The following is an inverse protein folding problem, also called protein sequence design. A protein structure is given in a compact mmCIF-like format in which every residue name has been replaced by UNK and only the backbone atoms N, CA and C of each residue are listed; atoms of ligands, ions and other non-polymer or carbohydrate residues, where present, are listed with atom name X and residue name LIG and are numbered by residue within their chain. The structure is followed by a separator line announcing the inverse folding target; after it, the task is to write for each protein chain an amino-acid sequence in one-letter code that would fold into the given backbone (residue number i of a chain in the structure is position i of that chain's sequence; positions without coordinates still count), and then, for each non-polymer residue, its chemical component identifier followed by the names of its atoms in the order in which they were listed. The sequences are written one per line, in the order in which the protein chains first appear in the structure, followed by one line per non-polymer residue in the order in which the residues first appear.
data_IF_501122868838
#
_entry.id   IF_501122868838
#
_cell.length_a   1.000
_cell.length_b   1.000
_cell.length_c   1.000
_cell.angle_alpha   90.00
_cell.angle_beta   90.00
_cell.angle_gamma   90.00
#
_symmetry.space_group_name_H-M   'P 1'
#
loop_
_entity.id
_entity.type
_entity.pdbx_description
1 polymer ?
#
# COMPACT_ATOMS: atom_id res chain seq x y z
N UNK A 1 -4.15 -20.13 -4.04
CA UNK A 1 -3.02 -18.97 -4.66
C UNK A 1 -2.08 -18.19 -3.48
N UNK A 2 -0.79 -18.08 -4.05
CA UNK A 2 -0.17 -17.27 -2.93
C UNK A 2 -0.10 -15.75 -3.20
N UNK A 3 -0.05 -14.62 -2.00
CA UNK A 3 -0.25 -13.58 -2.21
C UNK A 3 1.06 -12.80 -1.57
N UNK A 4 1.51 -11.85 -2.68
CA UNK A 4 2.78 -11.55 -2.23
C UNK A 4 2.27 -10.16 -1.39
N UNK A 5 3.30 -9.67 -0.21
CA UNK A 5 3.09 -7.97 0.19
C UNK A 5 4.28 -7.92 -0.43
N UNK A 6 4.16 -6.56 -0.90
CA UNK A 6 5.39 -5.93 -1.07
C UNK A 6 5.07 -4.34 -0.27
N UNK A 7 6.27 -3.67 -0.32
CA UNK A 7 6.28 -2.54 0.42
C UNK A 7 7.48 -1.75 -0.07
N UNK A 8 6.99 -0.30 0.00
CA UNK A 8 8.07 0.97 -0.34
C UNK A 8 7.54 1.89 0.57
N UNK A 9 8.43 2.99 0.37
CA UNK A 9 8.30 4.79 0.85
C UNK A 9 7.62 5.52 0.09
N UNK A 10 6.60 6.33 0.57
CA UNK A 10 5.95 7.24 -0.83
C UNK A 10 5.54 8.60 0.42
N UNK A 11 5.29 9.41 -0.57
CA UNK A 11 4.74 10.69 -0.03
C UNK A 11 3.09 10.44 -0.53
N UNK A 12 2.23 10.64 1.04
CA UNK A 12 0.84 10.92 1.22
C UNK A 12 -0.09 11.57 -0.02
N UNK A 13 1.14 12.97 0.12
CA UNK A 13 0.69 14.55 -0.39
C UNK A 13 0.65 14.12 -1.94
N UNK A 14 1.67 13.54 -2.59
CA UNK A 14 2.43 13.35 -3.60
C UNK A 14 1.74 12.44 -4.57
N UNK A 15 0.92 11.23 -3.90
CA UNK A 15 -0.01 10.06 -4.53
C UNK A 15 -1.28 11.09 -4.66
N UNK A 16 -1.96 11.75 -3.58
CA UNK A 16 -2.88 12.48 -3.55
C UNK A 16 -3.27 13.27 -4.50
N UNK A 17 -2.08 14.16 -5.03
CA UNK A 17 -1.73 15.57 -5.86
C UNK A 17 -2.14 14.39 -7.52
N UNK A 18 -1.63 13.47 -7.25
CA UNK A 18 -1.23 12.88 -8.63
C UNK A 18 -2.57 12.06 -9.18
N UNK A 19 -3.29 11.54 -8.15
CA UNK A 19 -4.71 10.78 -8.25
C UNK A 19 -5.54 11.69 -8.31
N UNK A 20 -5.31 13.04 -8.09
CA UNK A 20 -6.56 14.26 -8.33
C UNK A 20 -6.46 15.44 -9.52
N UNK A 21 -5.65 14.78 -10.33
CA UNK A 21 -4.76 15.77 -11.02
C UNK A 21 -4.18 17.06 -10.68
N UNK A 22 -4.14 17.57 -9.56
CA UNK A 22 -4.60 18.85 -9.16
C UNK A 22 -2.69 19.24 -8.90
N UNK A 23 -2.21 20.44 -9.08
CA UNK A 23 -1.38 21.51 -8.94
C UNK A 23 0.15 20.52 -9.37
N UNK A 24 -0.20 20.05 -10.61
CA UNK A 24 1.22 18.92 -10.94
C UNK A 24 1.87 19.93 -12.00
N UNK A 25 3.12 19.47 -11.58
CA UNK A 25 4.46 20.42 -12.46
C UNK A 25 4.31 19.87 -13.91
N UNK A 26 5.42 20.39 -14.38
CA UNK A 26 5.87 19.60 -15.65
C UNK A 26 6.88 18.31 -15.54
N UNK A 27 7.50 18.21 -14.54
CA UNK A 27 7.72 16.64 -14.50
C UNK A 27 7.03 15.60 -14.18
N UNK A 28 5.95 15.84 -13.10
CA UNK A 28 4.51 15.23 -12.64
C UNK A 28 3.85 15.04 -14.06
N UNK A 29 3.65 15.81 -15.08
CA UNK A 29 3.04 15.37 -16.25
C UNK A 29 3.58 14.37 -16.67
N UNK A 30 5.19 14.14 -17.17
CA UNK A 30 6.00 13.25 -17.70
C UNK A 30 5.97 12.28 -16.93
N UNK A 31 6.22 11.80 -15.89
CA UNK A 31 5.96 11.32 -14.93
C UNK A 31 4.07 10.16 -15.20
N UNK A 32 3.35 10.96 -15.39
CA UNK A 32 1.86 10.66 -15.74
C UNK A 32 1.76 9.79 -16.82
N UNK A 33 2.54 10.59 -17.52
CA UNK A 33 2.26 9.64 -19.09
C UNK A 33 3.24 8.04 -19.62
N UNK A 34 4.03 7.60 -18.36
CA UNK A 34 4.93 6.79 -17.99
C UNK A 34 3.75 5.48 -17.12
N UNK A 35 3.24 6.48 -16.29
CA UNK A 35 1.91 5.31 -15.86
C UNK A 35 1.14 5.50 -16.71
N UNK A 36 0.76 5.61 -17.55
CA UNK A 36 -0.09 5.81 -18.85
C UNK A 36 0.16 4.57 -19.40
N UNK A 37 1.27 4.55 -19.74
CA UNK A 37 2.12 3.61 -21.00
C UNK A 37 2.01 2.36 -19.71
N UNK A 38 2.27 2.29 -18.64
CA UNK A 38 2.45 0.88 -18.02
C UNK A 38 0.71 0.47 -17.55
N UNK A 39 -0.05 1.45 -17.61
CA UNK A 39 -1.68 0.86 -17.66
C UNK A 39 -2.16 -0.23 -18.87
N UNK A 40 -1.72 0.50 -20.13
CA UNK A 40 -1.76 0.22 -21.26
C UNK A 40 -1.21 -1.30 -21.05
N UNK A 41 0.00 -1.20 -20.95
CA UNK A 41 0.92 -2.75 -20.80
C UNK A 41 0.22 -3.49 -19.71
N UNK A 42 -0.22 -3.44 -18.52
CA UNK A 42 -1.24 -4.44 -18.11
C UNK A 42 -2.38 -4.56 -18.14
N UNK A 43 -2.92 -3.66 -19.05
CA UNK A 43 -4.09 -4.28 -19.50
C UNK A 43 -3.83 -5.31 -20.89
N UNK A 44 -2.63 -4.62 -21.71
CA UNK A 44 -3.01 -5.84 -22.83
C UNK A 44 -1.98 -7.27 -22.33
N UNK A 45 -1.34 -7.70 -20.43
CA UNK A 45 -1.60 -8.70 -20.33
C UNK A 45 -3.17 -9.29 -19.42
N UNK A 46 -3.85 -8.29 -18.74
CA UNK A 46 -5.07 -9.00 -18.79
C UNK A 46 -6.25 -9.28 -19.85
N UNK A 47 -5.72 -8.96 -21.03
CA UNK A 47 -6.34 -9.00 -22.14
C UNK A 47 -5.94 -10.34 -22.75
N UNK A 48 -4.96 -10.43 -22.29
CA UNK A 48 -4.07 -11.87 -23.34
C UNK A 48 -4.20 -13.02 -22.15
N UNK A 49 -5.21 -12.60 -20.71
CA UNK A 49 -5.41 -13.68 -20.38
C UNK A 49 -6.98 -13.81 -20.08
N UNK A 50 -7.72 -13.02 -20.98
CA UNK A 50 -9.23 -13.03 -21.16
C UNK A 50 -9.76 -12.34 -20.29
N UNK A 51 -9.33 -11.98 -18.96
CA UNK A 51 -9.78 -11.02 -17.94
C UNK A 51 -10.65 -10.08 -18.16
N UNK A 52 -11.72 -9.56 -17.96
CA UNK A 52 -12.78 -8.25 -18.32
C UNK A 52 -13.24 -7.92 -16.65
N UNK A 53 -12.90 -6.83 -16.41
CA UNK A 53 -13.30 -6.33 -15.10
C UNK A 53 -14.57 -5.09 -14.80
N UNK A 54 -15.13 -4.90 -16.69
CA UNK A 54 -15.62 -4.15 -17.27
C UNK A 54 -15.36 -2.85 -17.22
N UNK A 55 -13.79 -2.24 -16.56
CA UNK A 55 -13.71 -1.60 -16.81
C UNK A 55 -12.40 -1.78 -16.51
N UNK A 56 -11.23 -0.81 -17.68
CA UNK A 56 -10.25 -1.53 -18.25
C UNK A 56 -9.35 -0.60 -17.21
N UNK A 57 -7.73 -0.76 -17.02
CA UNK A 57 -7.21 -0.08 -15.94
C UNK A 57 -6.19 1.39 -16.69
N UNK A 58 -6.31 1.99 -17.64
CA UNK A 58 -6.19 2.86 -17.86
C UNK A 58 -7.31 3.80 -18.27
N UNK A 59 -8.41 3.40 -18.20
CA UNK A 59 -9.60 4.22 -18.13
C UNK A 59 -9.74 4.23 -16.25
N UNK A 60 -9.80 3.49 -16.06
CA UNK A 60 -9.64 4.01 -14.01
C UNK A 60 -8.41 4.53 -13.96
N UNK A 61 -7.29 5.04 -14.60
CA UNK A 61 -6.70 5.27 -14.51
C UNK A 61 -7.09 7.04 -14.82
N UNK A 62 -7.60 7.39 -15.78
CA UNK A 62 -7.95 9.00 -16.33
C UNK A 62 -9.48 9.04 -15.87
N UNK A 63 -10.11 8.20 -14.92
CA UNK A 63 -11.02 8.42 -13.98
C UNK A 63 -10.21 8.95 -12.56
N UNK A 64 -9.98 8.16 -11.92
CA UNK A 64 -8.64 8.34 -10.93
C UNK A 64 -8.07 9.99 -11.16
N UNK A 65 -7.34 10.37 -12.39
CA UNK A 65 -7.02 11.97 -12.68
C UNK A 65 -8.16 12.89 -12.89
N UNK A 66 -9.20 12.40 -13.18
CA UNK A 66 -10.12 13.46 -13.35
C UNK A 66 -11.09 13.67 -11.19
N UNK A 67 -10.44 13.25 -10.73
CA UNK A 67 -10.77 13.12 -9.11
C UNK A 67 -12.20 12.52 -9.07
N UNK A 68 -12.57 11.05 -9.73
CA UNK A 68 -13.64 10.53 -9.88
C UNK A 68 -13.61 8.47 -9.37
N UNK A 69 -13.87 8.41 -9.29
CA UNK A 69 -14.24 6.54 -8.84
C UNK A 69 -15.64 5.82 -9.06
N UNK A 70 -16.17 6.58 -10.09
CA UNK A 70 -18.17 6.05 -10.01
C UNK A 70 -17.95 5.16 -11.09
N UNK A 71 -17.43 4.15 -11.60
CA UNK A 71 -18.12 3.73 -12.48
C UNK A 71 -18.83 2.21 -11.63
N UNK A 72 -19.65 1.97 -12.66
CA UNK A 72 -20.74 1.34 -12.04
C UNK A 72 -20.48 -0.53 -11.88
N UNK A 73 -19.64 -0.55 -12.42
CA UNK A 73 -18.80 -2.40 -13.00
C UNK A 73 -18.92 -2.87 -11.47
N UNK A 74 -19.39 -4.26 -11.08
CA UNK A 74 -19.02 -5.25 -10.29
C UNK A 74 -17.41 -4.88 -9.89
N UNK A 75 -16.57 -5.27 -10.83
CA UNK A 75 -14.79 -5.44 -11.18
C UNK A 75 -13.88 -4.07 -11.14
N UNK A 76 -14.49 -2.93 -11.30
CA UNK A 76 -14.30 -1.38 -11.41
C UNK A 76 -12.99 -1.29 -10.26
N UNK A 77 -13.72 -1.73 -8.89
CA UNK A 77 -12.89 -1.68 -7.59
C UNK A 77 -11.13 -2.54 -7.57
N UNK A 78 -11.03 -3.29 -8.95
CA UNK A 78 -10.20 -4.23 -8.98
C UNK A 78 -9.56 -3.28 -9.86
N UNK A 79 -10.21 -2.88 -11.52
CA UNK A 79 -9.08 -1.68 -11.90
C UNK A 79 -8.80 -0.39 -11.71
N UNK A 80 -9.53 0.20 -10.25
CA UNK A 80 -9.30 1.48 -9.89
C UNK A 80 -7.89 1.06 -8.73
N UNK A 81 -8.21 0.05 -8.02
CA UNK A 81 -6.86 -0.26 -7.10
C UNK A 81 -5.68 -0.62 -8.25
N UNK A 82 -5.64 -1.40 -8.78
CA UNK A 82 -4.32 -1.51 -9.79
C UNK A 82 -3.86 -0.36 -10.69
N UNK A 83 -4.72 1.04 -10.88
CA UNK A 83 -4.46 1.55 -11.35
C UNK A 83 -3.91 2.97 -10.27
N UNK A 84 -4.19 2.86 -8.87
CA UNK A 84 -3.93 3.25 -7.89
C UNK A 84 -2.22 2.84 -7.53
N UNK A 85 -2.77 1.94 -7.32
CA UNK A 85 -1.19 1.12 -7.50
C UNK A 85 0.27 1.34 -8.22
N UNK A 86 -0.31 0.79 -9.69
CA UNK A 86 1.07 1.76 -10.23
C UNK A 86 1.40 3.57 -9.99
N UNK A 87 0.25 4.12 -9.50
CA UNK A 87 0.94 5.55 -9.53
C UNK A 87 1.82 5.42 -8.01
N UNK A 88 1.26 4.93 -7.23
CA UNK A 88 1.95 4.00 -5.84
C UNK A 88 3.19 4.02 -5.82
N UNK A 89 3.40 3.07 -6.47
CA UNK A 89 4.59 2.26 -7.29
C UNK A 89 5.97 3.79 -7.98
N UNK A 90 4.95 4.07 -8.97
CA UNK A 90 5.65 5.34 -9.56
C UNK A 90 5.99 6.92 -8.62
N UNK A 91 5.55 6.69 -7.91
CA UNK A 91 5.31 8.26 -6.91
C UNK A 91 6.55 7.77 -5.48
N UNK A 92 6.73 6.58 -5.69
CA UNK A 92 7.60 5.93 -4.10
C UNK A 92 9.41 5.20 -4.65
N UNK A 93 9.72 5.11 -3.44
CA UNK A 93 10.85 4.36 -3.47
C UNK A 93 11.05 3.04 -4.32
N UNK A 94 12.14 2.52 -4.36
CA UNK A 94 12.31 1.12 -4.80
C UNK A 94 11.50 -0.11 -3.93
N UNK A 95 10.95 -0.91 -4.64
CA UNK A 95 9.55 -2.11 -4.18
C UNK A 95 10.40 -2.82 -3.46
N UNK A 96 10.46 -3.13 -2.23
CA UNK A 96 10.60 -3.95 -1.16
C UNK A 96 9.52 -5.49 -1.37
N UNK A 97 10.35 -6.97 -1.40
CA UNK A 97 8.91 -7.23 -1.00
C UNK A 97 9.33 -8.21 0.63
N UNK A 98 7.89 -8.33 1.03
CA UNK A 98 8.23 -8.76 2.41
C UNK A 98 8.21 -10.40 2.79
N UNK A 99 6.95 -10.69 1.63
CA UNK A 99 6.93 -12.50 1.86
C UNK A 99 5.77 -12.38 0.94
N UNK A 100 5.66 -13.94 0.79
CA UNK A 100 4.56 -14.65 0.09
C UNK A 100 3.81 -15.86 0.83
N UNK A 101 2.81 -15.37 1.02
CA UNK A 101 1.87 -16.22 2.11
C UNK A 101 0.56 -16.55 1.25
N UNK A 102 0.04 -18.07 1.86
CA UNK A 102 -0.95 -18.68 1.45
C UNK A 102 -2.11 -17.72 1.33
N UNK A 103 -2.49 -16.87 2.52
CA UNK A 103 -3.37 -15.93 2.72
C UNK A 103 -2.60 -15.02 3.83
N UNK A 104 -2.77 -13.43 3.58
CA UNK A 104 -1.90 -12.06 4.42
C UNK A 104 -3.05 -11.89 5.33
N UNK A 105 -3.97 -11.77 4.72
CA UNK A 105 -4.85 -11.61 5.99
C UNK A 105 -5.07 -12.25 7.07
N UNK A 106 -5.30 -13.51 6.42
CA UNK A 106 -5.30 -14.39 7.35
C UNK A 106 -4.37 -14.93 8.66
N UNK A 107 -3.07 -14.57 8.42
CA UNK A 107 -1.94 -14.69 9.19
C UNK A 107 -1.57 -13.84 9.74
N UNK A 108 -2.00 -12.04 9.36
CA UNK A 108 -1.99 -10.64 10.02
C UNK A 108 -3.06 -10.64 11.18
N UNK A 109 -4.37 -11.21 10.99
CA UNK A 109 -5.05 -11.29 11.93
C UNK A 109 -4.93 -12.14 12.89
N UNK A 110 -4.38 -13.36 12.68
CA UNK A 110 -3.94 -13.82 14.40
C UNK A 110 -2.91 -13.67 14.82
N UNK A 111 -1.93 -13.16 14.13
CA UNK A 111 -0.41 -12.02 14.69
C UNK A 111 -0.98 -11.16 15.11
N UNK A 112 -2.03 -10.14 14.80
CA UNK A 112 -2.89 -8.91 15.64
C UNK A 112 -3.54 -9.62 16.88
N UNK A 113 -3.85 -11.14 16.51
CA UNK A 113 -4.28 -11.31 18.12
C UNK A 113 -3.73 -11.56 19.14
N UNK A 114 -2.52 -12.86 18.68
CA UNK A 114 -1.34 -12.48 19.96
C UNK A 114 -0.58 -11.26 20.02
N UNK A 115 0.03 -10.34 19.09
CA UNK A 115 0.36 -9.09 20.02
C UNK A 115 -0.90 -8.38 20.48
N UNK A 116 -2.00 -8.48 20.26
CA UNK A 116 -2.87 -8.06 21.54
C UNK A 116 -3.23 -8.29 22.90
N UNK A 117 -3.02 -9.76 22.88
CA UNK A 117 -2.83 -10.49 23.77
C UNK A 117 -1.56 -10.32 24.38
N UNK A 118 -0.43 -9.57 23.71
CA UNK A 118 0.84 -9.50 24.63
C UNK A 118 0.60 -8.38 24.88
N UNK A 119 -0.16 -6.81 24.46
CA UNK A 119 -0.57 -5.70 24.94
C UNK A 119 0.05 -4.63 24.34
N UNK A 120 0.30 -5.36 23.22
CA UNK A 120 0.34 -4.34 21.91
C UNK A 120 -1.16 -3.69 21.46
N UNK A 121 -0.60 -2.06 21.57
CA UNK A 121 -2.14 -1.26 21.05
C UNK A 121 -2.54 -1.43 20.09
N UNK A 122 -4.30 -1.54 19.92
CA UNK A 122 -4.77 -1.59 18.65
C UNK A 122 -4.00 -0.80 17.51
N UNK A 123 -4.12 0.34 17.94
CA UNK A 123 -3.61 1.05 16.81
C UNK A 123 -2.19 0.69 16.02
N UNK A 124 -1.68 -0.17 16.20
CA UNK A 124 -0.18 -0.30 16.03
C UNK A 124 -0.55 -1.95 15.87
N UNK A 125 -1.21 -2.17 15.24
CA UNK A 125 -1.74 -3.84 14.64
C UNK A 125 -1.47 -3.99 13.37
N UNK A 126 -0.71 -5.06 12.78
CA UNK A 126 -1.04 -5.28 11.65
C UNK A 126 -1.55 -5.08 10.13
N UNK A 127 -2.83 -5.52 10.60
CA UNK A 127 -4.18 -5.47 9.83
C UNK A 127 -4.59 -4.15 10.00
N UNK A 128 -4.44 -3.02 10.74
CA UNK A 128 -4.77 -1.54 10.96
C UNK A 128 -4.02 -0.90 9.37
N UNK A 129 -2.88 -1.36 8.91
CA UNK A 129 -2.15 -0.55 7.99
C UNK A 129 -1.86 -1.31 7.02
N UNK A 130 -1.45 -2.72 6.97
CA UNK A 130 -1.48 -3.87 5.59
C UNK A 130 -2.42 -3.55 4.48
N UNK A 131 -3.83 -3.84 5.23
CA UNK A 131 -5.01 -3.34 4.63
C UNK A 131 -5.84 -2.32 5.06
N UNK A 132 -4.95 -1.34 5.62
CA UNK A 132 -5.75 0.36 5.62
C UNK A 132 -6.80 0.83 4.28
N UNK A 133 -6.43 0.28 2.84
CA UNK A 133 -6.84 1.15 1.85
C UNK A 133 -6.51 2.29 1.54
N UNK A 134 -6.39 3.04 0.83
CA UNK A 134 -5.67 4.23 -0.09
C UNK A 134 -5.85 5.28 1.09
N UNK A 135 -4.69 6.20 0.40
CA UNK A 135 -4.27 7.24 1.47
C UNK A 135 -6.00 7.88 2.07
N UNK A 136 -6.05 8.39 2.46
CA UNK A 136 -7.29 9.44 3.24
C UNK A 136 -7.11 10.69 2.35
N UNK A 137 -5.63 11.18 2.35
CA UNK A 137 -5.51 12.63 1.40
C UNK A 137 -6.67 12.48 0.16
N UNK A 138 -7.15 11.25 -0.46
CA UNK A 138 -7.60 11.14 -1.55
C UNK A 138 -9.24 11.57 -1.49
N UNK A 139 -9.86 12.38 -2.00
CA UNK A 139 -11.13 13.44 -1.86
C UNK A 139 -12.32 12.93 -2.05
N UNK A 140 -12.32 11.52 -2.71
CA UNK A 140 -13.32 10.62 -3.15
C UNK A 140 -13.14 9.02 -2.33
N UNK A 141 -13.93 8.14 -2.64
CA UNK A 141 -14.46 7.21 -2.34
C UNK A 141 -14.04 6.39 -3.57
N UNK A 142 -13.04 5.36 -3.55
CA UNK A 142 -12.23 4.23 -4.33
C UNK A 142 -13.13 3.42 -3.87
N UNK A 143 -13.87 2.14 -5.15
CA UNK A 143 -14.30 1.44 -4.43
C UNK A 143 -13.02 0.35 -4.20
N UNK A 144 -13.31 -1.07 -3.30
CA UNK A 144 -12.82 -1.81 -2.98
C UNK A 144 -12.74 -2.94 -4.02
N UNK A 145 -11.61 -3.66 -4.80
CA UNK A 145 -11.73 -4.97 -5.59
C UNK A 145 -12.57 -6.16 -4.30
N UNK A 146 -13.51 -6.83 -5.46
CA UNK A 146 -14.55 -7.54 -4.53
C UNK A 146 -13.52 -9.31 -4.20
N UNK A 147 -12.30 -9.14 -4.56
CA UNK A 147 -11.63 -10.33 -3.91
C UNK A 147 -10.31 -9.83 -3.13
N UNK A 148 -10.52 -8.73 -3.09
CA UNK A 148 -8.80 -8.47 -1.97
C UNK A 148 -7.72 -8.52 -2.40
N UNK A 149 -7.53 -8.04 -4.10
CA UNK A 149 -6.39 -8.42 -5.03
C UNK A 149 -6.66 -6.97 -6.27
N UNK A 150 -5.72 -5.96 -6.00
CA UNK A 150 -4.50 -5.97 -5.31
C UNK A 150 -5.30 -5.13 -4.04
N UNK A 151 -4.70 -5.39 -2.44
CA UNK A 151 -5.38 -4.45 -1.43
C UNK A 151 -4.32 -3.59 -1.27
N UNK A 152 -4.33 -2.14 -0.29
CA UNK A 152 -3.20 -1.20 -0.73
C UNK A 152 -3.77 -0.60 1.26
N UNK A 153 -2.10 -0.65 1.85
CA UNK A 153 -2.05 0.05 3.04
C UNK A 153 -1.12 0.75 3.16
N UNK A 154 -1.60 1.72 4.15
CA UNK A 154 -0.40 2.85 4.03
C UNK A 154 -0.40 2.93 5.73
N UNK A 155 1.01 3.21 5.88
CA UNK A 155 1.30 3.37 7.10
C UNK A 155 2.06 4.71 7.88
N UNK A 156 1.69 5.89 8.56
CA UNK A 156 2.80 7.19 8.51
C UNK A 156 3.67 6.33 9.14
N UNK A 157 4.80 7.12 8.42
CA UNK A 157 6.46 6.65 9.33
C UNK A 157 6.38 7.06 10.74
N UNK A 158 6.18 7.74 10.90
CA UNK A 158 5.93 8.19 12.65
C UNK A 158 5.65 7.12 13.84
N UNK A 159 4.21 6.21 13.25
CA UNK A 159 4.11 5.29 13.71
C UNK A 159 4.88 4.23 13.38
N UNK A 160 6.03 4.04 12.71
CA UNK A 160 6.47 2.79 12.55
C UNK A 160 7.70 2.61 13.72
N UNK A 161 8.35 3.56 14.43
CA UNK A 161 8.84 3.52 15.33
C UNK A 161 8.56 2.82 17.03
N UNK A 162 7.53 3.56 17.19
CA UNK A 162 6.53 2.92 18.49
C UNK A 162 6.09 1.69 18.16
N UNK A 163 5.53 1.49 16.69
CA UNK A 163 5.37 -0.14 16.31
C UNK A 163 6.45 -1.22 16.43
N UNK A 164 7.93 -0.86 16.40
CA UNK A 164 8.87 -1.74 16.15
C UNK A 164 9.29 -1.86 18.02
N UNK A 165 9.03 -0.76 18.44
CA UNK A 165 9.74 -1.22 19.89
C UNK A 165 8.31 -1.74 20.11
N UNK A 166 7.31 -1.93 20.61
CA UNK A 166 6.35 -2.68 21.02
C UNK A 166 6.30 -3.94 20.73
N UNK A 167 6.61 -4.55 19.26
CA UNK A 167 6.67 -5.95 18.80
C UNK A 167 8.31 -6.56 19.23
N UNK A 168 9.14 -5.50 19.47
CA UNK A 168 10.64 -6.76 19.86
C UNK A 168 9.76 -7.03 21.60
N UNK A 169 9.09 -6.00 22.34
CA UNK A 169 8.83 -6.09 23.63
C UNK A 169 7.41 -7.36 23.63
N UNK A 170 7.26 -7.65 22.38
CA UNK A 170 5.92 -8.84 22.52
C UNK A 170 6.61 -9.97 21.77
N UNK A 171 7.48 -10.22 21.55
CA UNK A 171 7.95 -11.30 20.18
C UNK A 171 8.60 -12.38 21.15
N UNK A 172 9.06 -12.44 22.48
CA UNK A 172 8.95 -13.44 22.82
C UNK A 172 7.75 -14.23 24.16
N UNK A 173 6.43 -13.18 24.04
CA UNK A 173 5.49 -13.52 24.29
C UNK A 173 4.52 -14.17 23.33
N UNK A 174 4.36 -13.83 22.07
CA UNK A 174 3.92 -14.25 21.00
C UNK A 174 3.97 -16.19 20.80
N UNK A 175 2.80 -16.73 20.17
CA UNK A 175 3.22 -18.02 20.17
C UNK A 175 4.47 -18.13 18.53
N UNK A 176 5.31 -18.99 19.54
CA UNK A 176 6.69 -19.43 18.49
C UNK A 176 6.73 -19.63 16.81
N UNK A 177 5.43 -19.80 16.50
CA UNK A 177 5.20 -20.33 15.10
C UNK A 177 5.06 -18.60 14.43
N UNK A 178 4.61 -17.72 15.30
CA UNK A 178 4.54 -16.83 14.51
C UNK A 178 5.65 -15.35 14.48
N UNK A 179 6.72 -15.84 15.22
CA UNK A 179 8.09 -15.05 15.56
C UNK A 179 8.74 -14.78 14.61
N UNK A 180 8.90 -15.69 13.21
CA UNK A 180 9.49 -15.61 12.38
C UNK A 180 8.55 -14.08 11.28
N UNK A 181 7.70 -14.15 11.37
CA UNK A 181 7.10 -13.53 10.22
C UNK A 181 7.09 -12.11 11.33
N UNK A 182 6.90 -11.96 12.49
CA UNK A 182 7.03 -10.76 13.07
C UNK A 182 8.31 -10.37 12.89
N UNK A 183 9.27 -10.92 12.80
CA UNK A 183 10.92 -10.67 12.82
C UNK A 183 10.80 -10.33 11.80
N UNK A 184 10.71 -10.63 10.36
CA UNK A 184 10.49 -10.02 9.27
C UNK A 184 10.00 -8.74 9.14
N UNK A 185 8.83 -8.45 9.45
CA UNK A 185 8.00 -7.47 9.20
C UNK A 185 8.43 -6.41 10.36
N UNK A 186 9.39 -6.51 11.83
CA UNK A 186 10.24 -5.73 12.03
C UNK A 186 11.64 -5.20 11.61
N UNK A 187 12.05 -6.21 10.87
CA UNK A 187 13.25 -5.48 9.88
C UNK A 187 13.10 -4.87 8.96
N UNK A 188 11.97 -5.11 8.10
CA UNK A 188 11.25 -4.13 7.16
C UNK A 188 10.86 -3.25 7.41
N UNK A 189 10.78 -2.92 8.91
CA UNK A 189 9.78 -1.67 8.81
C UNK A 189 11.10 -0.87 9.72
N UNK A 190 12.38 -1.71 10.28
CA UNK A 190 13.39 -0.67 10.89
C UNK A 190 13.96 -0.53 10.05
N UNK A 191 14.38 -1.25 8.81
CA UNK A 191 15.35 -0.24 8.05
C UNK A 191 14.67 0.73 7.43
N UNK A 192 13.34 1.06 6.73
CA UNK A 192 13.17 2.34 6.81
C UNK A 192 12.94 3.22 7.47
N UNK A 193 12.33 3.08 9.09
CA UNK A 193 12.27 4.04 9.87
C UNK A 193 13.73 4.44 10.61
N UNK A 194 14.90 3.62 10.22
CA UNK A 194 16.01 4.28 10.77
C UNK A 194 16.83 4.80 9.78
N UNK A 195 16.01 4.98 8.27
CA UNK A 195 16.53 5.86 7.09
C UNK A 195 16.11 7.55 7.70
N UNK A 196 14.72 7.66 7.77
CA UNK A 196 13.82 8.02 8.16
C UNK A 196 14.03 9.19 8.87
N UNK A 197 14.43 8.45 10.24
CA UNK A 197 14.46 8.43 11.42
C UNK A 197 15.94 9.81 11.46
N UNK A 198 16.73 9.50 10.65
CA UNK A 198 18.11 10.01 10.42
C UNK A 198 17.78 11.72 9.66
N UNK A 199 17.12 11.27 9.23
CA UNK A 199 16.98 12.74 8.18
C UNK A 199 15.36 13.81 8.93
N UNK A 200 14.89 13.01 9.89
CA UNK A 200 13.87 13.65 10.53
C UNK A 200 13.74 15.17 10.26
N UNK A 201 15.01 16.07 10.16
CA UNK A 201 15.17 17.54 10.92
C UNK A 201 15.01 18.07 9.66
N UNK A 202 15.08 17.08 8.27
CA UNK A 202 14.74 17.52 6.81
C UNK A 202 12.81 18.36 7.13
N UNK A 203 12.79 19.26 6.74
CA UNK A 203 11.35 20.00 6.78
C UNK A 203 10.28 18.94 5.68
N UNK A 204 10.90 19.26 4.56
CA UNK A 204 10.44 18.38 3.33
C UNK A 204 10.03 16.83 3.65
N UNK A 205 10.96 16.26 4.62
CA UNK A 205 10.87 14.33 5.03
C UNK A 205 9.89 13.82 5.91
N UNK A 206 9.75 14.88 6.60
CA UNK A 206 8.89 14.50 8.22
C UNK A 206 7.29 14.09 7.92
N UNK A 207 6.58 14.96 7.50
CA UNK A 207 5.31 14.89 7.95
C UNK A 207 4.31 14.13 7.17
N UNK A 208 5.12 13.91 5.37
CA UNK A 208 3.99 13.39 4.39
C UNK A 208 4.71 11.58 4.26
N UNK A 209 5.78 11.39 4.50
CA UNK A 209 6.21 10.17 3.99
C UNK A 209 5.88 8.96 4.85
N UNK A 210 5.05 7.63 3.86
CA UNK A 210 4.58 6.77 4.71
C UNK A 210 5.00 5.39 3.83
N UNK A 211 4.89 4.13 4.53
CA UNK A 211 5.42 3.19 3.90
C UNK A 211 3.59 2.29 3.67
N UNK A 212 3.85 2.37 1.84
CA UNK A 212 2.81 1.79 0.96
C UNK A 212 2.88 0.30 1.03
N UNK A 213 1.69 -0.35 1.19
CA UNK A 213 1.93 -1.61 1.49
C UNK A 213 1.13 -2.49 0.00
N UNK A 214 1.63 -3.32 -0.69
CA UNK A 214 0.59 -3.79 -1.66
C UNK A 214 0.59 -4.87 -1.51
N UNK A 215 -0.99 -5.62 -2.09
CA UNK A 215 -1.14 -7.52 -1.31
C UNK A 215 -1.51 -7.86 -2.53
N UNK A 216 -0.50 -8.37 -3.67
CA UNK A 216 -1.09 -8.53 -5.10
C UNK A 216 -0.72 -10.14 -5.25
N UNK A 217 -1.97 -10.43 -6.34
CA UNK A 217 -1.27 -11.98 -7.12
C UNK A 217 -3.28 -13.00 -6.35
#
# INVERSE_FOLDING_TARGET
MSKIVNYHMASRTRVAQFVAGRDLTADDRETLEQVRELARMHQADLDSQELDWGLTVPDALEHLLSGRADSPTEWAGTAYYTALQLVIDHSGSDISTLASYSSPITLYTVLDKELGAAGVTPDLLPTQYIFSGPPSEIPFHIPRPPEGSPEIGVWPMQKAGPAIQAYREALDRIDPDLRYELSELIEALDGWYSGWNRNRDMPWWREDTSIFFSVVG
#
